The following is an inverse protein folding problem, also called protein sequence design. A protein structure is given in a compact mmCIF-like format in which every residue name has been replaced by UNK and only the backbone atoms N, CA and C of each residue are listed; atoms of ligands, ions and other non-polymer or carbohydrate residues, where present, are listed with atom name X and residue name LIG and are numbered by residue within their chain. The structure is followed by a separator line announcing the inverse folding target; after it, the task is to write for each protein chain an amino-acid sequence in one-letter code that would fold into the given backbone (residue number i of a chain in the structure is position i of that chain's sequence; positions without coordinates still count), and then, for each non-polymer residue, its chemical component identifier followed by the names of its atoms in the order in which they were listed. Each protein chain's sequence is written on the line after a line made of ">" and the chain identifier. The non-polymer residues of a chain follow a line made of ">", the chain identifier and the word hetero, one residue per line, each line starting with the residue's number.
data_IF_122549749026
#
_entry.id   IF_122549749026
#
_cell.length_a   1.000
_cell.length_b   1.000
_cell.length_c   1.000
_cell.angle_alpha   90.00
_cell.angle_beta   90.00
_cell.angle_gamma   90.00
#
_symmetry.space_group_name_H-M   'P 1'
#
loop_
_entity.id
_entity.type
_entity.pdbx_description
1 polymer ?
#
# COMPACT_ATOMS: atom_id res chain seq x y z
N UNK A 1 -6.74 -9.11 -56.33
CA UNK A 1 -5.96 -8.43 -55.46
C UNK A 1 -6.42 -7.04 -54.38
N UNK A 2 -7.41 -6.88 -54.09
CA UNK A 2 -7.82 -6.43 -52.77
C UNK A 2 -7.79 -7.00 -51.84
N UNK A 3 -7.76 -8.41 -51.32
CA UNK A 3 -7.78 -8.97 -50.04
C UNK A 3 -6.21 -8.98 -49.41
N UNK A 4 -5.70 -8.54 -50.27
CA UNK A 4 -3.76 -8.36 -49.44
C UNK A 4 -3.43 -6.96 -48.98
N UNK A 5 -4.23 -6.02 -49.25
CA UNK A 5 -4.37 -4.76 -48.94
C UNK A 5 -5.07 -4.61 -47.57
N UNK A 6 -6.18 -5.10 -47.01
CA UNK A 6 -6.77 -5.06 -46.22
C UNK A 6 -5.71 -5.56 -44.62
N UNK A 7 -5.00 -6.49 -44.65
CA UNK A 7 -3.90 -7.04 -43.53
C UNK A 7 -3.15 -6.31 -43.59
N UNK A 8 -2.29 -5.38 -44.54
CA UNK A 8 -1.33 -4.31 -44.90
C UNK A 8 -2.19 -3.15 -43.30
N UNK A 9 -3.37 -2.87 -43.42
CA UNK A 9 -4.23 -1.99 -43.14
C UNK A 9 -4.31 -2.31 -41.45
N UNK A 10 -4.43 -3.63 -41.12
CA UNK A 10 -4.60 -4.35 -39.92
C UNK A 10 -3.26 -4.22 -39.31
N UNK A 11 -1.91 -4.70 -39.85
CA UNK A 11 -0.86 -4.66 -39.47
C UNK A 11 -0.06 -3.50 -38.76
N UNK A 12 -0.58 -2.25 -39.63
CA UNK A 12 0.15 -0.65 -38.87
C UNK A 12 -1.05 -0.02 -37.96
N UNK A 13 -2.16 -0.23 -37.99
CA UNK A 13 -2.48 -0.01 -36.62
C UNK A 13 -2.40 -0.26 -35.49
N UNK A 14 -2.12 -1.86 -35.47
CA UNK A 14 -1.63 -2.52 -34.28
C UNK A 14 -0.11 -1.79 -33.52
N UNK A 15 0.75 -1.01 -34.32
CA UNK A 15 2.02 -0.26 -34.07
C UNK A 15 1.72 0.99 -33.37
N UNK A 16 0.66 1.33 -33.24
CA UNK A 16 0.35 2.73 -32.37
C UNK A 16 0.19 1.94 -30.48
N UNK A 17 0.79 1.91 -30.50
CA UNK A 17 0.86 1.36 -28.99
C UNK A 17 1.49 2.72 -27.84
N UNK A 18 0.34 3.64 -27.93
CA UNK A 18 0.20 4.95 -26.86
C UNK A 18 1.66 4.31 -25.48
N UNK A 19 3.22 4.48 -25.96
CA UNK A 19 3.51 4.71 -24.39
C UNK A 19 2.58 5.67 -23.31
N UNK A 20 2.25 5.02 -22.61
CA UNK A 20 1.34 5.85 -21.04
C UNK A 20 2.91 6.33 -20.59
N UNK A 21 3.27 8.03 -20.55
CA UNK A 21 4.24 8.03 -19.80
C UNK A 21 3.94 7.99 -18.45
N UNK A 22 4.26 7.09 -17.67
CA UNK A 22 3.98 7.39 -16.09
C UNK A 22 4.52 8.60 -15.82
N UNK A 23 4.54 9.26 -14.90
CA UNK A 23 5.22 10.03 -14.17
C UNK A 23 6.46 9.61 -13.50
N UNK A 24 6.67 9.61 -11.84
CA UNK A 24 7.36 8.76 -11.14
C UNK A 24 7.36 7.71 -10.99
N UNK A 25 8.01 6.86 -10.29
CA UNK A 25 7.91 5.38 -9.86
C UNK A 25 9.02 5.21 -8.99
N UNK A 26 8.42 4.90 -8.06
CA UNK A 26 9.04 4.40 -6.25
C UNK A 26 9.91 2.91 -6.77
N UNK A 27 10.97 3.26 -5.62
CA UNK A 27 12.02 1.92 -5.98
C UNK A 27 11.17 0.36 -4.86
N UNK A 28 10.02 1.13 -4.57
CA UNK A 28 9.19 -0.40 -3.56
C UNK A 28 8.10 0.61 -3.20
N UNK A 29 6.84 -0.41 -2.32
CA UNK A 29 5.33 0.40 -2.08
C UNK A 29 5.72 0.61 -0.95
N UNK A 30 6.55 0.35 -0.06
CA UNK A 30 7.03 0.45 1.58
C UNK A 30 8.41 0.84 2.01
N UNK A 31 8.34 1.50 3.12
CA UNK A 31 9.79 1.37 3.94
C UNK A 31 9.99 0.81 5.06
N UNK A 32 11.05 -0.39 5.25
CA UNK A 32 11.01 -0.81 6.32
C UNK A 32 12.19 -0.14 7.16
N UNK A 33 12.24 0.38 8.14
CA UNK A 33 12.86 1.24 9.35
C UNK A 33 13.47 0.48 10.62
N UNK A 34 14.44 -0.67 10.14
CA UNK A 34 15.03 -1.32 11.63
C UNK A 34 15.65 -0.35 12.61
N UNK A 35 15.88 0.00 13.76
CA UNK A 35 15.79 0.93 14.77
C UNK A 35 17.69 0.95 14.64
N UNK A 36 18.19 -0.26 14.19
CA UNK A 36 19.52 -0.53 14.86
C UNK A 36 20.32 0.58 13.22
N UNK A 37 19.30 0.65 12.44
CA UNK A 37 20.05 1.37 11.01
C UNK A 37 20.27 2.89 11.15
N UNK A 38 20.82 3.56 10.95
CA UNK A 38 21.56 5.01 10.68
C UNK A 38 20.26 5.71 9.53
N UNK A 39 20.21 4.72 8.96
CA UNK A 39 19.29 5.57 7.76
C UNK A 39 18.27 4.24 6.80
N UNK A 40 17.40 4.45 6.37
CA UNK A 40 17.05 3.94 5.08
C UNK A 40 16.47 4.84 3.76
N UNK A 41 16.52 4.27 2.96
CA UNK A 41 16.12 4.74 1.57
C UNK A 41 15.40 4.11 0.34
N UNK A 42 14.94 5.21 -0.40
CA UNK A 42 14.01 4.90 -1.77
C UNK A 42 14.57 5.36 -2.91
N UNK A 43 14.79 4.92 -3.74
CA UNK A 43 14.56 5.54 -4.96
C UNK A 43 13.18 6.10 -5.75
N UNK A 44 13.37 7.53 -6.07
CA UNK A 44 12.50 8.00 -7.23
C UNK A 44 13.05 8.07 -8.23
N UNK A 45 12.54 7.59 -9.39
CA UNK A 45 13.02 7.81 -11.08
C UNK A 45 11.71 8.34 -11.34
N UNK A 46 12.40 9.25 -12.62
CA UNK A 46 11.43 10.04 -13.73
C UNK A 46 11.32 9.23 -14.46
N UNK A 47 10.06 8.26 -14.98
CA UNK A 47 9.76 7.69 -15.85
C UNK A 47 9.47 8.44 -17.36
N UNK A 48 8.91 9.76 -17.10
CA UNK A 48 7.97 10.84 -17.75
C UNK A 48 9.06 11.84 -18.74
N UNK A 49 8.35 12.29 -19.80
CA UNK A 49 9.02 13.13 -20.92
C UNK A 49 9.58 14.11 -20.39
N UNK A 50 9.33 14.79 -19.69
CA UNK A 50 9.89 16.19 -18.82
C UNK A 50 10.50 16.45 -17.56
N UNK A 51 11.16 17.17 -17.35
CA UNK A 51 12.24 17.61 -16.39
C UNK A 51 10.76 17.89 -15.04
N UNK A 52 11.06 17.48 -13.95
CA UNK A 52 9.82 17.58 -13.00
C UNK A 52 10.62 18.11 -11.96
N UNK A 53 10.03 19.15 -10.62
CA UNK A 53 10.31 19.18 -9.32
C UNK A 53 9.49 17.89 -8.68
N UNK A 54 10.91 17.49 -7.59
CA UNK A 54 9.43 16.48 -6.73
C UNK A 54 9.35 17.17 -5.10
N UNK A 55 8.76 16.98 -4.36
CA UNK A 55 8.36 17.13 -2.70
C UNK A 55 8.22 15.68 -2.39
N UNK A 56 8.89 15.61 -1.76
CA UNK A 56 8.72 14.72 -0.66
C UNK A 56 8.64 14.54 0.87
N UNK A 57 7.57 14.33 1.81
CA UNK A 57 7.65 14.62 3.65
C UNK A 57 7.10 13.33 3.51
N UNK A 58 7.27 13.35 5.17
CA UNK A 58 6.67 12.41 5.95
C UNK A 58 5.35 12.96 6.96
N UNK A 59 4.31 12.29 6.61
CA UNK A 59 3.09 12.29 7.80
C UNK A 59 2.87 11.19 8.73
N UNK A 60 2.65 11.68 9.92
CA UNK A 60 1.77 10.84 10.52
C UNK A 60 0.84 9.78 10.17
N UNK A 61 0.33 8.70 10.71
CA UNK A 61 -0.17 7.81 10.63
C UNK A 61 -1.55 8.23 12.14
N UNK A 62 -2.65 7.72 12.06
CA UNK A 62 -3.65 7.84 13.09
C UNK A 62 -3.51 8.03 14.46
N UNK A 63 -2.35 7.40 14.55
CA UNK A 63 -2.15 6.75 15.92
C UNK A 63 -0.72 8.07 16.26
N UNK A 64 -0.64 8.53 15.30
CA UNK A 64 0.33 9.62 15.99
C UNK A 64 -0.03 11.03 15.32
N UNK A 65 -1.47 11.37 15.24
CA UNK A 65 -1.90 12.61 14.78
C UNK A 65 -1.95 13.12 15.68
N UNK A 66 -1.13 14.68 15.55
CA UNK A 66 -1.12 15.26 16.16
C UNK A 66 0.28 15.62 16.82
N UNK A 67 1.03 14.66 16.62
CA UNK A 67 2.08 14.49 17.33
C UNK A 67 3.56 15.12 16.01
N UNK A 68 4.49 15.33 16.49
CA UNK A 68 5.58 15.45 15.63
C UNK A 68 6.16 14.19 14.82
N UNK A 69 6.54 14.63 13.81
CA UNK A 69 7.42 12.96 13.06
C UNK A 69 8.48 13.27 13.68
N UNK A 70 9.04 12.11 13.84
CA UNK A 70 10.39 11.90 14.31
C UNK A 70 10.96 11.52 13.70
N UNK A 71 11.03 11.94 12.01
CA UNK A 71 12.14 11.51 11.15
C UNK A 71 12.53 12.96 10.08
N UNK A 72 13.38 13.21 9.62
CA UNK A 72 13.95 14.02 8.93
C UNK A 72 13.74 13.14 7.72
N UNK A 73 13.41 14.19 6.84
CA UNK A 73 13.79 13.14 4.73
C UNK A 73 14.32 14.51 4.20
N UNK A 74 15.68 13.82 3.49
CA UNK A 74 16.32 14.74 2.75
C UNK A 74 16.64 13.32 1.48
N UNK A 75 16.82 14.93 0.15
CA UNK A 75 15.86 15.63 -0.44
C UNK A 75 14.82 16.12 -0.42
N UNK A 76 14.53 17.23 0.61
CA UNK A 76 12.66 17.63 0.62
C UNK A 76 12.04 17.73 -0.46
N UNK A 77 12.86 18.75 -1.56
CA UNK A 77 12.49 19.29 -2.40
C UNK A 77 13.78 18.93 -4.21
N UNK A 78 13.56 18.66 -4.84
CA UNK A 78 14.79 18.35 -5.80
C UNK A 78 13.95 18.42 -7.33
N UNK A 79 14.91 18.79 -8.42
CA UNK A 79 14.61 18.23 -9.41
C UNK A 79 14.77 17.56 -10.00
N UNK A 80 14.22 16.30 -10.87
CA UNK A 80 14.64 15.37 -11.70
C UNK A 80 14.58 15.66 -12.76
N UNK A 81 15.82 15.33 -13.51
CA UNK A 81 15.29 15.09 -14.66
C UNK A 81 14.73 13.96 -15.43
N UNK A 82 14.69 13.99 -16.85
CA UNK A 82 13.88 12.75 -17.51
C UNK A 82 14.67 11.72 -17.24
N UNK A 83 14.36 10.76 -17.45
CA UNK A 83 15.29 9.04 -17.18
C UNK A 83 16.01 8.93 -15.95
N UNK A 84 16.10 10.18 -15.15
CA UNK A 84 16.98 10.37 -14.01
C UNK A 84 16.77 9.78 -12.76
N UNK A 85 17.62 9.32 -11.56
CA UNK A 85 16.85 9.01 -10.67
C UNK A 85 17.74 9.52 -9.22
N UNK A 86 16.34 9.90 -8.24
CA UNK A 86 16.93 10.74 -6.63
C UNK A 86 16.58 9.71 -5.82
N UNK A 87 17.75 9.53 -4.72
CA UNK A 87 17.64 8.84 -3.61
C UNK A 87 17.45 9.82 -2.61
N UNK A 88 16.09 9.22 -1.77
CA UNK A 88 15.24 9.92 -0.68
C UNK A 88 15.87 9.08 0.63
N UNK A 89 16.41 9.79 1.21
CA UNK A 89 16.93 9.18 2.60
C UNK A 89 16.15 9.58 3.91
N UNK A 90 15.76 8.60 4.58
CA UNK A 90 15.06 8.95 5.80
C UNK A 90 15.88 8.48 6.93
N UNK A 91 15.97 9.48 7.98
CA UNK A 91 16.13 9.07 9.06
C UNK A 91 15.50 9.50 10.77
N UNK A 92 15.54 8.77 11.45
CA UNK A 92 15.22 8.66 12.64
C UNK A 92 15.73 9.28 14.11
N UNK A 93 15.40 10.31 14.62
CA UNK A 93 15.98 11.04 15.55
C UNK A 93 15.94 10.52 17.30
N UNK A 94 16.12 8.93 16.89
CA UNK A 94 16.04 8.41 18.30
C UNK A 94 15.62 8.16 19.51
N UNK A 95 14.24 8.67 19.18
CA UNK A 95 13.08 9.39 20.79
C UNK A 95 11.62 9.15 20.22
N UNK A 96 11.15 9.55 20.26
CA UNK A 96 9.38 9.63 20.35
C UNK A 96 8.45 8.45 19.98
N UNK A 97 9.05 7.19 19.64
CA UNK A 97 8.42 5.89 18.85
C UNK A 97 8.32 4.62 20.18
N UNK A 98 7.38 4.23 20.28
CA UNK A 98 7.37 2.63 21.38
C UNK A 98 8.37 2.31 20.94
N UNK A 99 9.56 1.28 22.03
CA UNK A 99 10.05 0.72 21.85
C UNK A 99 9.81 -1.13 21.73
N UNK A 100 8.47 -1.76 21.58
CA UNK A 100 7.92 -2.74 21.83
C UNK A 100 7.08 -3.11 20.71
N UNK A 101 6.55 -2.43 20.04
CA UNK A 101 5.87 -2.36 18.78
C UNK A 101 6.25 -1.73 17.46
N UNK A 102 5.95 -2.53 15.86
CA UNK A 102 6.00 -1.23 15.10
C UNK A 102 5.05 -0.01 15.01
N UNK A 103 5.75 0.71 14.86
CA UNK A 103 5.24 1.79 14.43
C UNK A 103 4.73 2.18 13.00
N UNK A 104 4.04 3.25 11.91
CA UNK A 104 4.25 3.39 10.93
C UNK A 104 3.54 5.16 10.82
N UNK A 105 3.94 5.12 9.67
CA UNK A 105 4.21 6.34 8.89
C UNK A 105 3.76 6.46 7.88
N UNK A 106 3.67 7.99 6.43
CA UNK A 106 3.15 7.91 5.43
C UNK A 106 4.75 9.03 4.91
N UNK A 107 5.41 8.40 3.56
CA UNK A 107 6.18 8.61 3.01
C UNK A 107 5.13 9.24 1.74
N UNK A 108 5.07 10.80 1.05
CA UNK A 108 4.38 11.33 0.07
C UNK A 108 5.60 11.79 -0.36
N UNK A 109 5.61 11.39 -1.75
CA UNK A 109 6.15 11.82 -2.95
C UNK A 109 5.52 12.89 -3.88
N UNK A 110 5.46 13.96 -4.40
CA UNK A 110 4.41 14.31 -5.44
C UNK A 110 5.60 15.02 -5.54
N UNK A 111 4.82 14.97 -7.73
CA UNK A 111 5.16 15.46 -8.92
C UNK A 111 5.02 17.24 -8.83
N UNK A 112 5.56 18.00 -9.19
CA UNK A 112 5.49 19.30 -9.28
C UNK A 112 6.04 19.22 -10.78
N UNK A 113 4.99 19.44 -11.99
CA UNK A 113 5.53 19.38 -13.33
C UNK A 113 5.42 21.07 -13.56
N UNK A 114 6.16 21.10 -14.91
CA UNK A 114 6.36 22.26 -15.37
C UNK A 114 4.96 23.05 -16.11
N UNK A 115 4.82 24.31 -15.48
CA UNK A 115 3.92 24.82 -15.95
C UNK A 115 3.27 24.69 -17.38
N UNK A 116 2.09 24.14 -17.62
CA UNK A 116 1.82 23.93 -19.14
C UNK A 116 1.60 24.76 -20.23
N UNK A 117 2.03 24.75 -21.47
CA UNK A 117 2.15 25.96 -22.09
C UNK A 117 0.25 25.88 -22.89
N UNK A 118 -0.33 27.09 -22.84
CA UNK A 118 -1.39 27.14 -23.82
C UNK A 118 -2.48 27.78 -22.75
N UNK A 119 -4.06 28.04 -23.70
CA UNK A 119 -4.90 27.87 -23.10
C UNK A 119 -5.94 26.43 -22.52
N UNK A 120 -6.87 26.76 -21.65
CA UNK A 120 -7.36 25.43 -21.58
C UNK A 120 -6.68 24.03 -21.38
N UNK A 121 -5.48 23.81 -21.02
CA UNK A 121 -5.18 22.92 -20.60
C UNK A 121 -4.76 22.43 -19.05
N UNK A 122 -5.54 20.92 -19.37
CA UNK A 122 -5.28 20.29 -18.38
C UNK A 122 -3.97 19.50 -17.36
N UNK A 123 -3.91 20.99 -16.60
CA UNK A 123 -2.30 19.82 -15.72
C UNK A 123 -2.36 19.33 -14.26
N UNK A 124 -1.93 17.62 -14.57
CA UNK A 124 -1.99 16.84 -13.54
C UNK A 124 -0.76 16.70 -12.83
N UNK A 125 -1.21 16.67 -11.21
CA UNK A 125 -0.04 16.33 -10.66
C UNK A 125 -0.12 14.95 -9.71
N UNK A 126 0.49 14.26 -9.75
CA UNK A 126 0.95 12.78 -8.52
C UNK A 126 1.14 13.02 -7.59
N UNK A 127 0.49 12.48 -6.73
CA UNK A 127 1.28 12.57 -5.36
C UNK A 127 1.04 10.96 -5.06
N UNK A 128 1.93 10.04 -4.85
CA UNK A 128 2.51 8.66 -4.46
C UNK A 128 2.58 8.82 -2.79
N UNK A 129 2.08 8.00 -1.82
CA UNK A 129 1.75 7.74 -0.89
C UNK A 129 1.83 6.02 -0.17
N UNK A 130 3.21 6.39 0.09
CA UNK A 130 3.94 4.50 0.63
C UNK A 130 3.77 4.91 2.65
N UNK A 131 3.78 3.61 2.77
CA UNK A 131 4.07 3.31 4.02
C UNK A 131 5.20 3.03 4.61
N UNK A 132 6.07 3.95 5.90
CA UNK A 132 6.98 3.55 6.17
C UNK A 132 6.86 3.15 8.38
N UNK A 133 7.40 1.76 8.31
CA UNK A 133 7.12 0.97 9.05
C UNK A 133 8.56 0.88 9.97
N UNK A 134 8.67 1.53 11.27
CA UNK A 134 9.75 1.49 12.21
C UNK A 134 10.09 0.63 12.85
N UNK A 135 10.63 -0.46 13.15
CA UNK A 135 11.07 -1.70 13.82
C UNK A 135 11.76 -1.69 14.96
N UNK A 136 11.32 -1.76 16.31
CA UNK A 136 12.22 -1.73 16.96
C UNK A 136 13.07 -3.16 17.01
N UNK A 137 14.27 -2.91 17.85
CA UNK A 137 15.02 -4.29 17.91
C UNK A 137 14.62 -5.45 18.65
N UNK A 138 13.76 -4.89 19.86
CA UNK A 138 12.87 -5.22 20.83
C UNK A 138 11.86 -6.37 20.42
N UNK A 139 11.65 -6.44 19.36
CA UNK A 139 10.23 -7.02 18.83
C UNK A 139 10.51 -8.82 18.54
N UNK A 140 9.74 -9.11 19.13
CA UNK A 140 9.79 -10.75 18.82
C UNK A 140 8.84 -11.20 17.45
N UNK A 141 9.27 -12.67 16.50
CA UNK A 141 8.70 -13.25 15.88
C UNK A 141 8.75 -12.10 14.07
N UNK A 142 8.13 -12.17 13.38
CA UNK A 142 8.13 -11.47 12.09
C UNK A 142 6.63 -11.24 11.60
N UNK A 143 7.02 -9.97 10.77
CA UNK A 143 5.78 -9.99 9.69
C UNK A 143 5.33 -10.83 9.04
N UNK A 144 5.85 -12.09 8.48
CA UNK A 144 5.11 -13.02 8.06
C UNK A 144 4.24 -13.64 8.81
N UNK A 145 4.86 -14.42 10.29
CA UNK A 145 3.93 -14.85 11.44
C UNK A 145 2.83 -13.92 11.51
N UNK A 146 3.16 -12.70 11.47
CA UNK A 146 1.70 -11.97 11.82
C UNK A 146 1.27 -11.58 10.92
N UNK A 147 1.03 -11.99 9.73
CA UNK A 147 0.14 -11.99 8.68
C UNK A 147 -0.31 -13.59 8.73
N UNK A 148 0.40 -14.55 8.97
CA UNK A 148 -0.47 -15.97 9.06
C UNK A 148 -0.95 -16.00 10.61
N UNK A 149 -0.74 -15.63 11.19
CA UNK A 149 -1.42 -15.89 13.21
C UNK A 149 -2.66 -15.04 13.34
N UNK A 150 -3.38 -14.13 12.37
CA UNK A 150 -4.77 -13.33 12.40
C UNK A 150 -5.70 -14.01 12.71
N UNK A 151 -6.62 -13.93 13.67
CA UNK A 151 -7.88 -14.88 14.11
C UNK A 151 -8.53 -13.98 13.42
N UNK A 152 -9.75 -14.47 12.51
CA UNK A 152 -10.57 -14.80 11.92
C UNK A 152 -11.92 -14.92 12.54
N UNK A 153 -12.83 -13.85 13.01
CA UNK A 153 -14.29 -14.72 13.06
C UNK A 153 -15.50 -13.73 12.68
N UNK A 154 -16.22 -14.67 11.80
CA UNK A 154 -17.97 -13.76 11.43
C UNK A 154 -18.64 -13.55 12.49
N UNK A 155 -19.36 -12.27 12.71
CA UNK A 155 -20.22 -11.59 13.53
C UNK A 155 -21.43 -10.57 12.62
N UNK A 156 -22.65 -10.98 13.26
CA UNK A 156 -23.55 -10.68 12.27
C UNK A 156 -23.99 -9.46 13.56
N UNK A 157 -24.14 -8.27 12.78
CA UNK A 157 -24.36 -7.26 14.48
C UNK A 157 -25.73 -5.99 13.21
N UNK A 158 -27.07 -6.07 13.89
CA UNK A 158 -27.74 -4.84 13.26
C UNK A 158 -27.67 -5.12 12.45
N UNK A 159 -28.46 -6.12 11.93
CA UNK A 159 -28.73 -6.62 10.61
C UNK A 159 -27.61 -6.88 9.30
N UNK A 160 -26.33 -6.94 9.74
CA UNK A 160 -25.43 -6.69 8.75
C UNK A 160 -24.02 -7.64 9.16
N UNK A 161 -23.42 -8.34 8.38
CA UNK A 161 -22.25 -9.15 8.62
C UNK A 161 -21.22 -8.85 8.85
N UNK A 162 -20.38 -9.15 9.62
CA UNK A 162 -18.95 -8.30 9.83
C UNK A 162 -17.78 -9.26 9.51
N UNK A 163 -16.63 -9.56 9.03
CA UNK A 163 -15.08 -10.02 9.51
C UNK A 163 -14.88 -9.12 10.59
N UNK A 164 -14.43 -9.79 12.27
CA UNK A 164 -14.12 -9.23 12.84
C UNK A 164 -11.90 -10.35 13.10
N UNK A 165 -10.94 -9.29 12.95
CA UNK A 165 -9.88 -10.15 13.07
C UNK A 165 -8.94 -9.04 14.06
N UNK A 166 -7.95 -10.05 14.29
CA UNK A 166 -7.46 -10.00 15.72
C UNK A 166 -6.16 -10.15 15.16
N UNK A 167 -5.15 -9.17 15.64
CA UNK A 167 -3.54 -9.44 15.36
C UNK A 167 -3.19 -9.32 16.47
N UNK A 168 -2.51 -10.00 17.30
CA UNK A 168 -2.09 -10.46 18.60
C UNK A 168 -0.37 -10.06 18.27
N UNK A 169 0.08 -9.86 17.14
CA UNK A 169 1.60 -9.52 16.74
C UNK A 169 1.89 -8.26 17.43
N UNK A 170 3.09 -8.05 17.27
CA UNK A 170 4.18 -6.80 17.37
C UNK A 170 3.63 -5.66 15.89
N UNK A 171 3.84 -6.43 15.08
CA UNK A 171 3.49 -5.75 13.71
C UNK A 171 2.28 -5.57 12.86
N UNK A 172 2.09 -4.44 11.80
CA UNK A 172 1.11 -4.48 11.27
C UNK A 172 0.97 -5.28 9.98
N UNK A 173 -0.21 -5.55 9.65
CA UNK A 173 -0.66 -6.49 8.53
C UNK A 173 -1.53 -5.66 7.81
N UNK A 174 -1.28 -5.28 6.43
CA UNK A 174 -1.42 -4.80 5.39
C UNK A 174 -2.01 -5.49 4.49
N UNK A 175 -3.19 -4.99 4.55
CA UNK A 175 -4.05 -6.27 3.22
C UNK A 175 -3.75 -5.61 1.55
N UNK A 176 -3.90 -6.58 0.89
CA UNK A 176 -4.71 -6.29 -0.31
C UNK A 176 -5.73 -6.86 -0.83
N UNK A 177 -6.58 -7.76 -1.62
CA UNK A 177 -7.72 -8.30 -1.35
C UNK A 177 -8.31 -9.47 -0.54
N UNK A 178 -9.16 -8.89 0.30
CA UNK A 178 -9.73 -10.09 1.31
C UNK A 178 -11.30 -10.38 0.48
N UNK A 179 -11.73 -11.67 0.52
CA UNK A 179 -13.15 -12.07 0.64
C UNK A 179 -13.38 -13.17 1.40
N UNK A 180 -14.40 -13.26 1.68
CA UNK A 180 -15.44 -14.15 2.38
C UNK A 180 -16.18 -15.18 1.82
N UNK A 181 -15.97 -16.54 2.18
CA UNK A 181 -16.60 -17.04 1.01
C UNK A 181 -17.70 -18.07 1.72
N UNK A 182 -18.67 -18.16 2.02
CA UNK A 182 -19.69 -18.92 2.17
C UNK A 182 -20.93 -19.76 1.08
N UNK A 183 -21.60 -20.50 1.25
CA UNK A 183 -22.52 -21.38 0.39
C UNK A 183 -21.99 -21.22 -1.02
N UNK A 184 -20.62 -22.00 -1.14
CA UNK A 184 -20.14 -21.78 -2.54
C UNK A 184 -19.96 -20.44 -3.19
N UNK A 185 -20.88 -18.96 -2.20
CA UNK A 185 -20.89 -17.94 -3.00
C UNK A 185 -19.71 -17.21 -2.49
N UNK A 186 -18.69 -16.37 -2.61
CA UNK A 186 -17.80 -14.76 -2.37
C UNK A 186 -18.22 -13.62 -2.62
N UNK A 187 -17.77 -12.99 -1.57
CA UNK A 187 -18.09 -11.50 -1.00
C UNK A 187 -16.78 -10.74 -0.83
N UNK A 188 -16.47 -9.85 -1.64
CA UNK A 188 -15.83 -9.04 -1.03
C UNK A 188 -15.74 -8.44 -0.42
N UNK A 189 -14.51 -7.51 0.52
CA UNK A 189 -14.51 -7.06 1.99
C UNK A 189 -13.33 -6.62 1.94
N UNK A 190 -13.94 -5.34 2.13
CA UNK A 190 -13.11 -4.02 2.21
C UNK A 190 -12.11 -3.89 3.51
N UNK A 191 -10.75 -4.64 3.36
CA UNK A 191 -10.66 -4.67 4.70
C UNK A 191 -8.89 -3.26 4.77
N UNK A 192 -8.56 -3.09 5.83
CA UNK A 192 -7.83 -1.64 6.02
C UNK A 192 -6.85 -2.44 6.84
N UNK A 193 -5.26 -1.58 6.83
CA UNK A 193 -4.63 -2.19 7.53
C UNK A 193 -4.76 -2.39 9.62
N UNK A 194 -4.61 -3.67 9.86
CA UNK A 194 -4.43 -3.90 11.07
C UNK A 194 -3.42 -3.32 11.91
N UNK A 195 -3.62 -3.09 13.14
CA UNK A 195 -2.32 -2.25 13.80
C UNK A 195 -1.98 -3.63 14.69
N UNK A 196 -0.77 -3.56 15.13
CA UNK A 196 -0.29 -4.38 16.45
C UNK A 196 -1.78 -4.65 17.42
N UNK A 197 -1.51 -5.44 18.28
CA UNK A 197 -2.18 -5.68 19.66
C UNK A 197 -3.90 -5.24 19.35
N UNK A 198 -4.04 -5.37 17.95
CA UNK A 198 -5.70 -4.51 18.01
C UNK A 198 -6.59 -5.56 17.06
N UNK A 199 -7.80 -5.27 17.00
CA UNK A 199 -8.85 -5.59 16.42
C UNK A 199 -9.80 -4.87 14.98
N UNK A 200 -9.51 -5.00 14.20
CA UNK A 200 -9.88 -4.76 12.79
C UNK A 200 -11.84 -5.05 12.78
N UNK A 201 -12.71 -5.03 12.44
CA UNK A 201 -14.22 -5.13 11.92
C UNK A 201 -14.36 -4.19 10.67
N UNK A 202 -14.78 -5.09 9.87
CA UNK A 202 -14.85 -5.31 8.28
C UNK A 202 -16.36 -5.43 8.29
N UNK A 203 -17.05 -4.50 7.29
CA UNK A 203 -18.11 -5.16 6.66
C UNK A 203 -17.93 -6.17 5.70
N UNK A 204 -19.23 -7.33 5.48
CA UNK A 204 -19.18 -8.08 4.47
C UNK A 204 -20.46 -7.93 3.63
N UNK A 205 -19.95 -7.28 2.40
CA UNK A 205 -21.39 -6.65 1.56
C UNK A 205 -21.87 -7.46 0.56
N UNK A 206 -23.38 -7.68 0.78
CA UNK A 206 -23.94 -8.75 0.42
C UNK A 206 -23.96 -10.17 0.76
N UNK A 207 -23.44 -10.35 1.62
CA UNK A 207 -23.55 -11.74 2.67
C UNK A 207 -24.84 -11.52 3.38
N UNK A 208 -25.56 -12.43 3.36
CA UNK A 208 -27.01 -12.64 4.38
C UNK A 208 -26.55 -12.47 5.94
N UNK A 209 -27.58 -12.24 6.54
CA UNK A 209 -26.97 -12.62 8.03
C UNK A 209 -27.79 -14.05 8.41
N UNK A 210 -27.48 -14.64 9.38
CA UNK A 210 -28.11 -15.93 9.88
C UNK A 210 -26.97 -16.90 10.07
N UNK A 211 -27.10 -18.15 9.77
CA UNK A 211 -26.27 -19.30 10.58
C UNK A 211 -25.23 -19.18 9.31
N UNK A 212 -24.20 -19.39 10.40
CA UNK A 212 -22.85 -19.43 9.55
C UNK A 212 -22.48 -21.06 8.75
N UNK A 213 -22.21 -21.77 7.92
CA UNK A 213 -21.51 -22.28 7.29
C UNK A 213 -20.86 -22.56 7.68
N UNK A 214 -20.45 -24.14 8.57
CA UNK A 214 -19.28 -23.94 9.19
C UNK A 214 -17.62 -24.31 8.09
N UNK A 215 -18.18 -24.76 6.65
CA UNK A 215 -16.92 -24.25 5.35
C UNK A 215 -16.81 -23.19 5.39
N UNK A 216 -17.27 -21.95 6.03
CA UNK A 216 -17.10 -20.67 5.67
C UNK A 216 -15.57 -20.60 5.59
N UNK A 217 -14.92 -19.74 4.85
CA UNK A 217 -13.37 -19.24 5.12
C UNK A 217 -13.39 -17.85 4.49
N UNK A 218 -12.41 -17.80 5.33
CA UNK A 218 -11.66 -15.83 4.50
C UNK A 218 -10.29 -16.56 3.98
N UNK A 219 -10.26 -16.00 2.41
CA UNK A 219 -9.13 -15.69 1.72
C UNK A 219 -9.23 -14.37 1.62
N UNK A 220 -7.55 -14.22 2.33
CA UNK A 220 -6.60 -12.68 2.07
C UNK A 220 -5.44 -12.81 1.38
N UNK A 221 -5.15 -11.69 1.12
CA UNK A 221 -4.01 -11.29 0.67
C UNK A 221 -3.25 -10.22 1.42
N UNK A 222 -2.15 -10.76 2.54
CA UNK A 222 -1.26 -9.79 2.84
C UNK A 222 -0.37 -9.29 1.94
N UNK A 223 0.03 -7.83 2.53
CA UNK A 223 1.15 -7.53 1.52
C UNK A 223 2.46 -7.28 2.39
N UNK A 224 3.25 -8.48 2.03
CA UNK A 224 4.43 -8.51 2.56
C UNK A 224 5.74 -7.59 2.61
N UNK A 225 7.02 -7.68 3.44
CA UNK A 225 7.89 -6.31 3.87
C UNK A 225 8.37 -5.94 1.84
N UNK A 226 8.22 -7.02 1.00
CA UNK A 226 8.67 -6.23 -0.42
C UNK A 226 7.58 -6.13 -1.45
N UNK A 227 6.14 -5.65 -0.74
CA UNK A 227 5.16 -5.40 -1.25
C UNK A 227 4.89 -6.53 -2.17
N UNK A 228 5.17 -7.81 -1.77
CA UNK A 228 4.54 -8.55 -2.93
C UNK A 228 3.05 -9.44 -2.16
N UNK A 229 2.02 -9.46 -2.32
CA UNK A 229 0.56 -9.86 -2.10
C UNK A 229 1.32 -11.40 -1.72
N UNK A 230 0.43 -11.96 -0.20
CA UNK A 230 0.99 -13.53 0.16
C UNK A 230 -0.56 -14.32 0.71
N UNK A 231 -0.67 -14.84 -0.38
CA UNK A 231 -2.26 -15.84 -0.04
C UNK A 231 -2.41 -16.35 1.23
N UNK A 232 -3.53 -16.19 1.95
CA UNK A 232 -3.67 -16.87 2.93
C UNK A 232 -5.11 -17.80 3.29
N UNK A 233 -5.51 -18.93 3.30
CA UNK A 233 -6.64 -18.94 3.95
C UNK A 233 -7.29 -19.65 5.32
N UNK A 234 -8.33 -18.91 5.94
CA UNK A 234 -8.87 -19.67 6.98
C UNK A 234 -9.82 -19.76 7.41
N UNK A 235 -10.68 -20.92 8.01
CA UNK A 235 -11.54 -21.17 8.26
C UNK A 235 -11.93 -20.27 9.15
N UNK A 236 -13.53 -19.48 9.23
CA UNK A 236 -14.30 -18.79 10.16
C UNK A 236 -15.17 -19.51 11.14
N UNK A 237 -14.98 -19.41 12.34
CA UNK A 237 -16.10 -19.87 13.22
C UNK A 237 -16.75 -18.80 14.12
N UNK A 238 -17.47 -19.21 14.55
CA UNK A 238 -18.91 -18.27 15.86
C UNK A 238 -17.26 -18.33 16.78
#
# INVERSE_FOLDING_TARGET
>A
MIVKSRYVLAGIALLYSSVAAAGITLGGTRIIYPQKSKETSILVKNDGNQDIMIQSWIEPDVAFKGKDVPFALTPALSRLATGKQQTLRVFYYGQGLPGDKESVFWLNVQEIPQKAEGDNTLQLAIRQRIKVFYRPDAMTGSSAEAASGLKWRVQDESGKRYLRVTNDSLYHVSFGTTQYKSDGKTYPVDTEMVSPLSTGKFPVKGAPVGSIDKRSVVEYYNINDYGAPIKHTVSVFE
#
